data_IF_798115843555
#
_entry.id   IF_798115843555
#
_cell.length_a   1.000
_cell.length_b   1.000
_cell.length_c   1.000
_cell.angle_alpha   90.00
_cell.angle_beta   90.00
_cell.angle_gamma   90.00
#
_symmetry.space_group_name_H-M   'P 1'
#
loop_
_entity.id
_entity.type
_entity.pdbx_description
1 polymer ?
#
# COMPACT_ATOMS: atom_id res chain seq x y z
N UNK A 1 5.83 -0.78 7.91
CA UNK A 1 6.64 -0.86 6.36
C UNK A 1 7.56 0.53 7.28
N UNK A 2 8.71 1.06 7.06
CA UNK A 2 9.85 1.57 6.87
C UNK A 2 9.65 2.21 4.65
N UNK A 3 9.62 3.31 4.78
CA UNK A 3 9.86 3.62 3.46
C UNK A 3 11.02 3.24 2.69
N UNK A 4 12.00 3.21 2.94
CA UNK A 4 13.67 2.64 2.69
C UNK A 4 12.57 1.50 1.38
N UNK A 5 12.45 0.33 2.04
CA UNK A 5 12.05 -0.92 1.59
C UNK A 5 10.89 -1.09 0.29
N UNK A 6 10.10 -0.14 0.74
CA UNK A 6 9.36 0.48 -0.42
C UNK A 6 9.58 1.20 -1.54
N UNK A 7 10.85 1.60 -1.44
CA UNK A 7 11.60 2.82 -2.73
C UNK A 7 12.44 1.54 -3.10
N UNK A 8 12.88 0.52 -3.06
CA UNK A 8 13.84 -0.59 -3.23
C UNK A 8 12.84 -1.37 -4.70
N UNK A 9 11.76 -1.16 -3.92
CA UNK A 9 10.68 -2.63 -4.64
C UNK A 9 10.69 -1.88 -6.34
N UNK A 10 10.35 -2.69 -7.18
CA UNK A 10 10.24 -2.59 -9.03
C UNK A 10 8.81 -1.86 -9.05
N UNK A 11 8.25 -0.98 -9.61
CA UNK A 11 6.98 -0.42 -10.24
C UNK A 11 5.83 -1.85 -9.77
N UNK A 12 6.28 -2.65 -10.53
CA UNK A 12 5.55 -3.85 -11.42
C UNK A 12 5.48 -4.73 -9.39
N UNK A 13 6.35 -4.98 -9.18
CA UNK A 13 6.28 -5.29 -7.70
C UNK A 13 5.65 -4.68 -6.38
N UNK A 14 5.51 -3.39 -6.43
CA UNK A 14 4.30 -2.58 -5.56
C UNK A 14 3.34 -2.56 -6.41
N UNK A 15 3.23 -2.52 -7.35
CA UNK A 15 1.45 -2.78 -7.78
C UNK A 15 1.10 -4.08 -7.37
N UNK A 16 1.76 -4.78 -7.51
CA UNK A 16 1.21 -6.38 -7.21
C UNK A 16 1.36 -6.98 -5.49
N UNK A 17 2.45 -5.74 -4.78
CA UNK A 17 1.75 -5.93 -3.37
C UNK A 17 0.58 -5.24 -2.57
N UNK A 18 0.58 -3.94 -3.76
CA UNK A 18 -0.73 -2.96 -3.00
C UNK A 18 -1.86 -3.76 -3.42
N UNK A 19 -2.02 -4.65 -4.45
CA UNK A 19 -2.92 -5.41 -4.85
C UNK A 19 -3.63 -6.87 -3.73
N UNK A 20 -2.41 -7.09 -2.99
CA UNK A 20 -2.64 -8.27 -2.16
C UNK A 20 -2.70 -7.62 -0.75
N UNK A 21 -1.93 -6.38 -0.42
CA UNK A 21 -2.63 -6.22 0.72
C UNK A 21 -4.59 -5.09 1.08
N UNK A 22 -4.29 -4.92 -0.79
CA UNK A 22 -5.81 -4.03 -0.79
C UNK A 22 -7.03 -5.14 -0.47
N UNK A 23 -6.20 -6.80 -0.94
CA UNK A 23 -7.69 -7.84 -0.86
C UNK A 23 -7.82 -7.94 0.84
N UNK A 24 -6.35 -8.61 1.35
CA UNK A 24 -6.26 -8.45 2.71
C UNK A 24 -6.80 -7.74 3.75
N UNK A 25 -6.64 -6.59 3.21
CA UNK A 25 -7.37 -5.32 4.23
C UNK A 25 -8.96 -4.94 4.10
N UNK A 26 -9.47 -5.47 2.75
CA UNK A 26 -10.83 -5.82 2.60
C UNK A 26 -11.59 -6.85 3.61
N UNK A 27 -10.79 -8.19 3.53
CA UNK A 27 -10.90 -9.55 4.10
C UNK A 27 -11.18 -8.80 5.57
N UNK A 28 -9.97 -8.41 6.05
CA UNK A 28 -9.83 -7.89 7.39
C UNK A 28 -11.10 -7.02 8.08
N UNK A 29 -11.43 -6.04 7.24
CA UNK A 29 -12.57 -4.93 7.31
C UNK A 29 -13.83 -6.04 7.69
N UNK A 30 -13.97 -7.12 6.85
CA UNK A 30 -15.33 -7.86 6.81
C UNK A 30 -15.18 -8.22 7.80
N UNK A 31 -13.70 -9.92 8.36
CA UNK A 31 -14.04 -9.98 9.33
C UNK A 31 -14.39 -9.77 10.54
N UNK A 32 -13.76 -8.13 10.93
CA UNK A 32 -13.91 -7.09 12.13
C UNK A 32 -15.32 -6.85 12.30
N UNK A 33 -15.53 -6.89 10.75
CA UNK A 33 -17.61 -5.98 11.00
C UNK A 33 -18.29 -7.53 11.69
N UNK A 34 -17.68 -8.56 10.99
CA UNK A 34 -18.94 -10.17 11.61
C UNK A 34 -18.30 -10.54 13.25
N UNK A 35 -17.20 -10.17 13.22
CA UNK A 35 -16.52 -10.66 14.60
C UNK A 35 -15.40 -9.47 15.37
N UNK A 36 -15.55 -8.79 16.39
CA UNK A 36 -14.82 -7.47 17.01
C UNK A 36 -13.23 -8.75 17.04
N UNK A 37 -12.47 -7.67 16.39
CA UNK A 37 -11.16 -7.95 16.54
C UNK A 37 -10.39 -7.46 17.35
N UNK A 38 -9.57 -8.45 18.35
CA UNK A 38 -8.91 -7.65 19.74
C UNK A 38 -7.88 -6.45 19.54
N UNK A 39 -7.60 -6.96 17.95
CA UNK A 39 -6.69 -5.58 17.63
C UNK A 39 -6.79 -4.67 16.50
N UNK A 40 -8.13 -3.16 16.75
CA UNK A 40 -8.39 -2.49 15.60
C UNK A 40 -6.75 -1.76 15.29
N UNK A 41 -5.94 -1.74 16.30
CA UNK A 41 -4.72 -0.78 15.70
C UNK A 41 -4.27 -1.39 14.14
N UNK A 42 -4.31 -2.91 13.90
CA UNK A 42 -3.91 -3.26 12.80
C UNK A 42 -4.82 -3.38 11.52
N UNK A 43 -5.80 -2.62 11.78
CA UNK A 43 -6.57 -2.42 10.66
C UNK A 43 -6.21 -0.68 9.90
N UNK A 44 -5.54 -0.15 10.87
CA UNK A 44 -5.52 1.35 10.82
C UNK A 44 -3.66 1.56 10.31
N UNK A 45 -2.75 0.41 11.15
CA UNK A 45 -1.82 0.17 10.39
C UNK A 45 -1.50 -0.08 8.98
N UNK A 46 -2.42 -1.42 8.45
CA UNK A 46 -2.49 -1.62 7.21
C UNK A 46 -3.00 -0.74 6.34
N UNK A 47 -3.98 0.13 6.74
CA UNK A 47 -4.49 1.66 5.80
C UNK A 47 -3.22 2.32 5.33
N UNK A 48 -2.58 2.77 6.75
CA UNK A 48 -1.48 3.28 6.92
C UNK A 48 -0.20 2.72 5.52
N UNK A 49 0.17 1.75 5.75
CA UNK A 49 1.19 0.65 4.35
C UNK A 49 0.58 0.87 3.30
N UNK A 50 -0.84 0.49 2.95
CA UNK A 50 -1.33 0.79 1.91
C UNK A 50 -1.31 2.32 0.68
N UNK A 51 -1.70 3.28 1.45
CA UNK A 51 -0.96 4.57 1.46
C UNK A 51 0.27 5.32 1.33
N UNK A 52 1.27 5.10 1.73
CA UNK A 52 2.49 4.80 1.57
C UNK A 52 3.41 4.41 0.60
N UNK A 53 2.37 2.97 0.11
CA UNK A 53 2.87 2.12 -1.13
C UNK A 53 2.09 3.02 -2.45
N UNK A 54 1.02 3.24 -2.21
CA UNK A 54 0.63 4.03 -3.65
C UNK A 54 1.09 5.56 -3.13
N UNK A 55 1.44 6.13 -2.71
CA UNK A 55 2.30 7.49 -2.60
C UNK A 55 3.79 7.38 -3.24
N UNK A 56 4.38 6.06 -3.06
CA UNK A 56 5.63 5.83 -3.58
C UNK A 56 5.62 5.53 -5.33
N UNK A 57 4.17 4.80 -5.70
CA UNK A 57 3.98 4.69 -6.85
C UNK A 57 4.09 5.54 -7.41
N UNK A 58 2.98 6.35 -7.18
CA UNK A 58 3.14 7.87 -7.77
C UNK A 58 4.16 9.08 -7.39
N UNK A 59 4.74 8.98 -6.83
CA UNK A 59 6.21 9.41 -6.93
C UNK A 59 7.31 9.03 -7.92
N UNK A 60 6.98 7.60 -7.97
CA UNK A 60 7.60 6.93 -9.53
C UNK A 60 7.73 7.57 -11.04
N UNK A 61 5.71 7.55 -10.78
CA UNK A 61 5.04 8.20 -12.21
C UNK A 61 5.53 9.35 -12.53
N UNK A 62 5.40 10.25 -11.54
CA UNK A 62 5.77 11.92 -11.75
C UNK A 62 7.26 11.62 -12.22
N UNK A 63 7.94 10.90 -11.75
CA UNK A 63 9.42 11.06 -11.98
C UNK A 63 9.48 10.55 -13.46
N UNK A 64 9.50 9.66 -13.99
CA UNK A 64 9.00 9.11 -15.30
C UNK A 64 8.01 10.04 -16.21
N UNK A 65 7.19 10.84 -15.69
CA UNK A 65 6.47 11.74 -16.30
C UNK A 65 7.43 12.95 -16.80
N UNK A 66 8.27 13.39 -15.64
CA UNK A 66 9.02 14.79 -15.95
C UNK A 66 10.29 14.47 -17.26
N UNK A 67 10.62 13.13 -16.73
CA UNK A 67 11.74 13.10 -17.65
C UNK A 67 11.00 12.80 -19.38
N UNK A 68 10.05 12.83 -19.43
CA UNK A 68 9.47 12.90 -20.69
C UNK A 68 9.19 14.53 -21.49
N UNK A 69 8.75 15.19 -20.25
CA UNK A 69 8.46 16.45 -21.11
C UNK A 69 9.52 17.50 -21.12
N UNK A 70 11.05 16.95 -21.05
CA UNK A 70 12.31 17.26 -21.24
C UNK A 70 13.20 16.87 -22.17
#
# INVERSE_FOLDING_TARGET
>A
MKKEEIKELSIQELQASIEAAEKAYRELKVTHAISPIDNPAKITADRRAIARMKTILRQKELAALKSVNE
#
